data_IF_338009606156
#
_entry.id   IF_338009606156
#
_cell.length_a   1.000
_cell.length_b   1.000
_cell.length_c   1.000
_cell.angle_alpha   90.00
_cell.angle_beta   90.00
_cell.angle_gamma   90.00
#
_symmetry.space_group_name_H-M   'P 1'
#
loop_
_entity.id
_entity.type
_entity.pdbx_description
1 polymer ?
#
# COMPACT_ATOMS: atom_id res chain seq x y z
N UNK A 1 3.48 14.74 -12.66
CA UNK A 1 2.08 14.60 -12.84
C UNK A 1 1.61 13.30 -12.14
N UNK A 2 1.56 12.94 -10.53
CA UNK A 2 1.71 11.16 -10.98
C UNK A 2 0.02 10.72 -11.09
N UNK A 3 -0.07 9.79 -12.15
CA UNK A 3 -0.94 9.52 -12.43
C UNK A 3 -1.75 8.41 -11.33
N UNK A 4 -3.11 8.69 -11.07
CA UNK A 4 -4.10 7.99 -10.33
C UNK A 4 -4.60 7.37 -11.28
N UNK A 5 -4.98 5.77 -10.85
CA UNK A 5 -5.55 5.14 -11.70
C UNK A 5 -6.31 4.40 -10.40
N UNK A 6 -7.91 4.96 -10.35
CA UNK A 6 -9.01 4.23 -9.79
C UNK A 6 -8.55 2.85 -9.70
N UNK A 7 -8.82 1.75 -8.72
CA UNK A 7 -8.55 0.59 -8.60
C UNK A 7 -10.36 0.35 -8.61
N UNK A 8 -10.93 -0.36 -9.82
CA UNK A 8 -12.15 -0.89 -9.61
C UNK A 8 -12.45 -2.47 -9.09
N UNK A 9 -11.38 -3.17 -9.79
CA UNK A 9 -11.42 -4.79 -9.03
C UNK A 9 -9.76 -5.18 -8.50
N UNK A 10 -10.37 -6.23 -7.49
CA UNK A 10 -9.00 -6.33 -7.03
C UNK A 10 -8.06 -7.45 -7.33
N UNK A 11 -8.26 -7.72 -8.53
CA UNK A 11 -7.27 -8.53 -9.71
C UNK A 11 -6.67 -7.25 -10.04
N UNK A 12 -6.86 -6.29 -10.05
CA UNK A 12 -5.42 -5.33 -10.44
C UNK A 12 -4.65 -5.27 -9.58
N UNK A 13 -4.79 -5.52 -8.34
CA UNK A 13 -3.71 -5.68 -6.90
C UNK A 13 -2.43 -6.36 -6.98
N UNK A 14 -1.43 -5.70 -6.93
CA UNK A 14 0.14 -6.09 -7.17
C UNK A 14 0.73 -6.07 -5.63
N UNK A 15 1.51 -7.11 -5.44
CA UNK A 15 2.04 -7.03 -4.59
C UNK A 15 2.70 -5.82 -4.20
N UNK A 16 3.81 -5.74 -5.47
CA UNK A 16 4.56 -4.33 -5.59
C UNK A 16 4.70 -3.05 -6.38
N UNK A 17 3.04 -3.10 -6.05
CA UNK A 17 2.12 -2.19 -6.53
C UNK A 17 1.84 -0.74 -4.94
N UNK A 18 1.95 0.40 -5.78
CA UNK A 18 1.53 1.30 -4.39
C UNK A 18 0.26 1.94 -4.85
N UNK A 19 -0.29 1.83 -3.88
CA UNK A 19 -1.71 2.49 -3.48
C UNK A 19 -2.13 3.64 -2.48
N UNK A 20 -2.21 4.66 -3.22
CA UNK A 20 -3.24 5.88 -2.72
C UNK A 20 -4.71 5.86 -2.20
N UNK A 21 -4.69 5.76 -0.44
CA UNK A 21 -5.62 5.60 -0.30
C UNK A 21 -5.68 6.82 1.01
N UNK A 22 -6.56 7.53 0.93
CA UNK A 22 -7.70 8.55 2.18
C UNK A 22 -5.83 9.52 2.19
N UNK A 23 -5.34 9.91 0.70
CA UNK A 23 -4.26 10.42 0.69
C UNK A 23 -2.68 10.34 1.23
N UNK A 24 -2.71 9.12 1.93
CA UNK A 24 -1.71 8.33 2.28
C UNK A 24 -1.18 6.96 1.04
N UNK A 25 0.48 6.84 0.84
CA UNK A 25 0.71 5.71 0.52
C UNK A 25 1.01 4.55 1.13
N UNK A 26 -0.16 3.60 0.84
CA UNK A 26 0.05 2.06 1.21
C UNK A 26 0.74 1.00 -0.05
N UNK A 27 1.38 -0.07 0.14
CA UNK A 27 1.41 -1.00 -0.03
C UNK A 27 0.06 -2.08 -0.40
N UNK A 28 0.07 -2.90 -0.80
CA UNK A 28 -1.09 -4.54 -0.96
C UNK A 28 -0.21 -4.89 -0.36
N UNK A 29 -0.57 -5.96 1.15
CA UNK A 29 0.51 -6.99 1.04
C UNK A 29 -0.78 -8.59 1.02
N UNK A 30 -2.20 -8.62 1.61
CA UNK A 30 -2.72 -9.74 0.94
C UNK A 30 -3.96 -9.80 0.86
N UNK A 31 -4.98 -10.77 0.27
CA UNK A 31 -6.42 -10.91 0.63
C UNK A 31 -6.36 -11.83 1.49
N UNK A 32 -7.35 -11.30 3.16
CA UNK A 32 -7.64 -12.00 3.86
C UNK A 32 -9.38 -12.15 3.78
N UNK A 33 -9.96 -13.29 4.49
CA UNK A 33 -11.40 -13.38 4.47
C UNK A 33 -12.08 -13.82 3.74
N UNK A 34 -13.39 -14.56 3.67
CA UNK A 34 -13.93 -15.51 2.83
C UNK A 34 -14.47 -15.02 1.08
N UNK A 35 -15.19 -16.31 0.38
CA UNK A 35 -15.59 -15.43 -0.87
C UNK A 35 -16.59 -14.69 -0.76
N UNK A 36 -17.47 -14.39 0.12
CA UNK A 36 -18.42 -13.77 0.72
C UNK A 36 -18.35 -12.33 0.96
N UNK A 37 -17.03 -12.32 1.97
CA UNK A 37 -16.49 -11.17 2.40
C UNK A 37 -15.04 -10.91 2.21
N UNK A 38 -14.51 -10.81 1.22
CA UNK A 38 -12.94 -10.82 0.74
C UNK A 38 -12.89 -9.14 1.73
N UNK A 39 -11.33 -9.18 2.72
CA UNK A 39 -10.67 -8.15 2.98
C UNK A 39 -9.17 -8.08 2.30
N UNK A 40 -8.76 -6.89 1.90
CA UNK A 40 -7.67 -6.59 1.25
C UNK A 40 -6.74 -5.98 2.49
N UNK A 41 -5.75 -6.34 3.11
CA UNK A 41 -4.67 -5.53 3.64
C UNK A 41 -3.79 -4.53 3.02
N UNK A 42 -3.86 -3.25 3.68
CA UNK A 42 -2.70 -2.43 2.81
C UNK A 42 -2.09 -2.08 4.21
N UNK A 43 -0.60 -1.92 3.89
CA UNK A 43 0.61 -1.24 4.86
C UNK A 43 1.11 -0.13 4.23
N UNK A 44 1.00 0.99 5.20
CA UNK A 44 1.65 2.40 4.97
C UNK A 44 3.02 2.25 4.61
N UNK A 45 3.33 3.05 3.58
CA UNK A 45 5.41 3.18 3.04
C UNK A 45 5.58 4.08 4.76
N UNK A 46 7.04 3.65 4.43
CA UNK A 46 8.09 4.11 5.88
C UNK A 46 8.40 5.64 5.45
N UNK A 47 7.74 6.57 6.57
CA UNK A 47 7.59 7.67 6.17
C UNK A 47 6.17 8.47 6.29
N UNK A 48 5.48 7.63 5.93
CA UNK A 48 3.81 8.41 6.71
C UNK A 48 3.62 8.59 7.62
N UNK A 49 2.78 9.35 7.88
CA UNK A 49 2.28 9.91 9.27
C UNK A 49 1.28 8.43 10.08
N UNK A 50 0.66 7.69 9.17
CA UNK A 50 0.04 6.77 9.41
C UNK A 50 0.95 5.12 9.48
N UNK A 51 1.14 4.60 10.59
CA UNK A 51 1.91 3.31 11.24
C UNK A 51 0.88 2.53 11.11
N UNK A 52 0.24 1.92 11.11
CA UNK A 52 -1.32 1.18 11.31
C UNK A 52 -1.48 0.58 9.84
N UNK A 53 -1.99 -0.52 9.85
CA UNK A 53 -2.12 -1.65 8.29
C UNK A 53 -3.32 -0.86 8.39
N UNK A 54 -3.80 -1.19 7.19
CA UNK A 54 -5.62 -0.91 6.91
C UNK A 54 -6.20 -2.34 6.34
N UNK A 55 -7.53 -2.02 6.30
CA UNK A 55 -8.57 -3.28 6.03
C UNK A 55 -9.17 -2.49 5.22
N UNK A 56 -9.29 -2.89 3.75
CA UNK A 56 -10.14 -2.45 3.17
C UNK A 56 -11.30 -3.71 2.57
N UNK A 57 -12.49 -3.65 2.70
CA UNK A 57 -13.60 -4.63 1.91
C UNK A 57 -13.82 -4.18 0.61
N UNK A 58 -14.37 -4.83 -0.40
CA UNK A 58 -14.71 -4.75 -2.19
C UNK A 58 -14.98 -3.32 -2.05
N UNK A 59 -16.42 -2.95 -1.34
CA UNK A 59 -16.49 -1.64 -2.07
C UNK A 59 -15.76 -0.32 -1.71
N UNK A 60 -15.07 -0.52 -0.69
CA UNK A 60 -13.75 0.18 -0.02
C UNK A 60 -12.75 0.57 -1.12
N UNK A 61 -12.36 -0.98 -1.52
CA UNK A 61 -11.48 -0.48 -2.46
C UNK A 61 -11.89 0.17 -3.78
N UNK A 62 -13.14 -0.48 -4.20
CA UNK A 62 -13.10 0.26 -5.26
C UNK A 62 -13.84 1.97 -5.17
N UNK A 63 -13.83 2.74 -4.11
CA UNK A 63 -14.25 4.05 -3.53
C UNK A 63 -13.03 4.82 -3.58
N UNK A 64 -11.87 4.00 -2.99
CA UNK A 64 -11.16 4.83 -2.00
C UNK A 64 -9.42 4.64 -2.68
N UNK A 65 -9.23 3.41 -3.35
CA UNK A 65 -7.93 3.19 -3.72
C UNK A 65 -7.24 3.50 -5.16
N UNK A 66 -6.63 4.04 -5.22
CA UNK A 66 -6.29 4.44 -6.50
C UNK A 66 -4.36 3.73 -6.60
N UNK A 67 -4.41 3.47 -7.32
CA UNK A 67 -3.28 2.75 -7.62
C UNK A 67 -2.27 4.08 -8.01
N UNK A 68 -1.19 4.07 -8.35
CA UNK A 68 -0.34 5.05 -8.58
C UNK A 68 0.78 4.55 -9.25
N UNK A 69 0.75 4.53 -10.94
CA UNK A 69 1.35 4.26 -11.93
C UNK A 69 2.68 4.91 -11.35
N UNK A 70 3.83 4.14 -11.96
CA UNK A 70 5.79 4.12 -12.62
C UNK A 70 5.99 3.75 -10.54
N UNK A 71 5.28 3.73 -9.47
CA UNK A 71 5.46 3.82 -8.43
C UNK A 71 5.14 1.70 -7.76
N UNK A 72 6.39 1.40 -7.63
CA UNK A 72 6.51 0.23 -7.63
C UNK A 72 7.61 -0.16 -5.87
N UNK A 73 6.85 -0.73 -4.97
CA UNK A 73 7.90 -1.40 -3.98
C UNK A 73 8.48 -2.62 -4.51
N UNK A 74 9.78 -2.62 -4.52
CA UNK A 74 11.06 -3.45 -4.48
C UNK A 74 10.88 -3.70 -2.83
N UNK A 75 10.83 -5.58 -2.67
CA UNK A 75 10.29 -5.51 -1.79
C UNK A 75 11.54 -5.85 -0.71
N UNK A 76 12.27 -5.01 -0.73
CA UNK A 76 13.65 -4.78 0.47
C UNK A 76 13.01 -3.97 1.52
N UNK A 77 12.35 -4.50 2.49
CA UNK A 77 12.31 -3.82 3.52
C UNK A 77 13.18 -2.84 4.01
N UNK A 78 13.70 -1.79 4.29
CA UNK A 78 14.05 -1.06 4.82
C UNK A 78 14.32 -0.67 6.04
N UNK A 79 14.96 -2.21 6.64
CA UNK A 79 15.42 -2.17 8.13
C UNK A 79 16.48 -0.72 8.09
N UNK A 80 15.66 0.28 8.92
CA UNK A 80 16.58 1.47 9.40
C UNK A 80 17.61 0.80 10.26
N UNK A 81 18.65 0.38 9.69
CA UNK A 81 19.82 0.09 10.85
C UNK A 81 20.60 1.48 10.73
N UNK A 82 20.20 2.64 11.81
CA UNK A 82 21.19 3.12 12.31
C UNK A 82 22.55 3.25 11.63
N UNK A 83 22.79 3.82 10.95
CA UNK A 83 24.15 4.29 10.29
C UNK A 83 24.32 5.63 11.37
N UNK A 84 24.36 5.46 12.60
CA UNK A 84 25.31 6.29 13.52
C UNK A 84 26.48 6.93 13.11
N UNK A 85 26.29 8.11 12.20
CA UNK A 85 28.26 7.96 11.89
C UNK A 85 28.84 9.05 12.53
N UNK A 86 29.74 8.21 13.27
CA UNK A 86 30.89 8.91 13.75
C UNK A 86 31.94 9.18 13.15
N UNK A 87 32.45 10.64 12.76
CA UNK A 87 33.32 11.02 12.43
C UNK A 87 34.30 11.65 14.05
N UNK A 88 35.38 10.36 13.30
CA UNK A 88 36.54 10.85 14.11
C UNK A 88 37.52 11.68 13.15
#
# INVERSE_FOLDING_TARGET
MQNLTRIDDPASLIESGVYQIDRTLYRYIEKIGTLKAPQYIFRPLAGEKKKEDIKLNHKALSTRCYAVEGLSVNGSVVNQQSQQLSLF
#
